data_IF_098084439655
#
_entry.id   IF_098084439655
#
_cell.length_a   1.000
_cell.length_b   1.000
_cell.length_c   1.000
_cell.angle_alpha   90.00
_cell.angle_beta   90.00
_cell.angle_gamma   90.00
#
_symmetry.space_group_name_H-M   'P 1'
#
loop_
_entity.id
_entity.type
_entity.pdbx_description
1 polymer ?
#
# COMPACT_ATOMS: atom_id res chain seq x y z
N UNK A 1 28.13 17.50 -15.13
CA UNK A 1 29.11 18.15 -14.22
C UNK A 1 28.72 18.23 -12.76
N UNK A 2 28.83 17.15 -11.81
CA UNK A 2 28.00 17.25 -10.43
C UNK A 2 29.16 18.02 -10.10
N UNK A 3 28.14 19.58 -9.26
CA UNK A 3 28.91 20.24 -8.30
C UNK A 3 29.17 20.12 -7.17
N UNK A 4 29.95 19.64 -6.57
CA UNK A 4 29.83 19.40 -5.09
C UNK A 4 29.56 20.23 -4.15
N UNK A 5 29.04 20.42 -3.35
CA UNK A 5 28.73 21.71 -2.35
C UNK A 5 30.20 21.85 -1.31
N UNK A 6 30.06 23.50 -1.03
CA UNK A 6 31.88 23.57 -0.66
C UNK A 6 30.73 23.86 1.13
N UNK A 7 31.60 23.55 1.94
CA UNK A 7 31.45 24.06 3.52
C UNK A 7 30.72 25.27 3.30
N UNK A 8 31.14 26.34 2.89
CA UNK A 8 30.83 27.65 2.77
C UNK A 8 29.67 27.58 2.42
N UNK A 9 28.93 26.95 1.60
CA UNK A 9 27.37 26.54 0.94
C UNK A 9 26.56 26.40 1.75
N UNK A 10 26.97 24.39 2.23
CA UNK A 10 26.20 24.58 3.45
C UNK A 10 26.01 25.21 4.69
N UNK A 11 27.03 26.32 5.24
CA UNK A 11 26.60 26.76 6.41
C UNK A 11 25.81 27.99 5.90
N UNK A 12 25.78 29.00 4.74
CA UNK A 12 25.12 29.38 4.16
C UNK A 12 23.10 28.70 4.28
N UNK A 13 23.60 27.95 3.66
CA UNK A 13 21.89 27.03 3.50
C UNK A 13 21.61 26.85 5.04
N UNK A 14 22.60 26.53 5.67
CA UNK A 14 21.74 25.92 7.23
C UNK A 14 21.33 27.37 7.68
N UNK A 15 22.66 28.76 7.87
CA UNK A 15 21.92 30.17 8.69
C UNK A 15 20.83 30.67 7.58
N UNK A 16 21.01 30.66 6.67
CA UNK A 16 19.75 31.18 5.55
C UNK A 16 18.37 31.22 5.27
N UNK A 17 18.51 29.70 5.45
CA UNK A 17 17.70 29.00 5.45
C UNK A 17 16.38 27.57 6.02
N UNK A 18 17.78 27.76 7.12
CA UNK A 18 17.19 27.23 8.25
C UNK A 18 17.35 25.35 7.79
N UNK A 19 17.84 25.10 6.88
CA UNK A 19 18.05 23.46 6.68
C UNK A 19 18.98 22.97 7.96
N UNK A 20 18.81 21.99 8.18
CA UNK A 20 19.78 21.45 8.89
C UNK A 20 20.75 20.62 8.23
N UNK A 21 22.52 20.75 8.91
CA UNK A 21 23.38 20.59 8.16
C UNK A 21 23.01 19.19 8.04
N UNK A 22 22.89 18.35 8.61
CA UNK A 22 23.00 16.90 8.24
C UNK A 22 21.96 16.23 7.24
N UNK A 23 20.37 17.33 6.67
CA UNK A 23 20.15 17.13 5.64
C UNK A 23 21.25 17.16 4.48
N UNK A 24 21.87 18.47 4.57
CA UNK A 24 23.12 18.58 3.21
C UNK A 24 24.14 17.84 2.82
N UNK A 25 24.59 16.98 4.24
CA UNK A 25 25.60 16.63 4.47
C UNK A 25 25.63 14.84 3.96
N UNK A 26 23.53 14.23 4.31
CA UNK A 26 23.40 12.73 3.96
C UNK A 26 23.57 12.72 2.33
N UNK A 27 23.97 11.46 1.75
CA UNK A 27 23.99 10.77 0.48
C UNK A 27 23.03 10.89 -0.30
N UNK A 28 22.59 11.72 -1.35
CA UNK A 28 21.22 11.30 -2.05
C UNK A 28 20.74 9.66 -1.50
N UNK A 29 19.32 10.01 -1.47
CA UNK A 29 18.99 8.80 -0.89
C UNK A 29 18.59 8.31 0.40
N UNK A 30 19.65 9.40 1.25
CA UNK A 30 19.11 9.01 3.23
C UNK A 30 18.05 9.52 3.61
N UNK A 31 17.36 8.86 4.84
CA UNK A 31 16.36 9.37 5.17
C UNK A 31 16.55 10.64 5.55
N UNK A 32 15.13 11.06 5.75
CA UNK A 32 14.94 12.95 6.35
C UNK A 32 14.59 11.89 7.98
N UNK A 33 15.17 13.27 8.74
CA UNK A 33 14.56 13.33 10.03
C UNK A 33 12.94 13.03 10.15
N UNK A 34 12.59 12.50 11.34
CA UNK A 34 11.06 12.64 11.86
C UNK A 34 10.34 13.92 11.83
N UNK A 35 11.74 15.16 11.89
CA UNK A 35 10.48 16.18 12.06
C UNK A 35 9.89 16.79 10.79
N UNK A 36 10.70 16.06 9.36
CA UNK A 36 10.11 16.38 8.11
C UNK A 36 8.37 15.76 7.95
N UNK A 37 8.06 14.54 8.89
CA UNK A 37 6.91 13.80 8.59
C UNK A 37 6.45 14.64 9.45
N UNK A 38 6.65 15.43 10.67
CA UNK A 38 5.92 16.15 11.52
C UNK A 38 5.94 17.71 10.76
N UNK A 39 6.51 18.25 9.94
CA UNK A 39 6.47 19.17 9.22
C UNK A 39 5.37 18.90 8.06
N UNK A 40 5.05 17.80 7.54
CA UNK A 40 4.18 17.65 6.50
C UNK A 40 2.82 17.23 7.48
N UNK A 41 2.47 16.61 8.42
CA UNK A 41 1.78 15.93 9.36
C UNK A 41 0.64 17.01 9.61
N UNK A 42 0.95 18.78 9.62
CA UNK A 42 0.37 19.44 9.74
C UNK A 42 -0.55 19.89 8.52
N UNK A 43 -0.87 18.83 7.18
CA UNK A 43 -1.15 19.23 5.91
C UNK A 43 -2.13 17.84 5.86
N UNK A 44 -2.26 17.09 6.96
CA UNK A 44 -2.91 15.92 6.84
C UNK A 44 -4.24 16.25 7.18
N UNK A 45 -5.26 15.07 6.88
CA UNK A 45 -6.89 15.40 7.24
C UNK A 45 -6.98 15.53 8.35
N UNK A 46 -6.87 16.18 9.49
CA UNK A 46 -6.94 15.76 11.12
C UNK A 46 -8.25 15.87 11.42
N UNK A 47 -9.06 16.49 10.79
CA UNK A 47 -10.46 16.37 11.31
C UNK A 47 -11.10 14.79 11.10
N UNK A 48 -10.98 14.55 9.39
CA UNK A 48 -10.89 13.02 9.25
C UNK A 48 -10.35 12.18 10.57
N UNK A 49 -9.08 11.90 9.95
CA UNK A 49 -8.10 11.42 11.40
C UNK A 49 -8.77 11.20 13.12
N UNK A 50 -9.28 11.95 13.52
CA UNK A 50 -10.09 12.57 14.69
C UNK A 50 -11.24 11.26 14.91
N UNK A 51 -11.84 11.75 13.31
CA UNK A 51 -13.72 11.77 13.61
C UNK A 51 -13.73 9.80 13.17
N UNK A 52 -11.69 9.35 12.68
CA UNK A 52 -12.49 7.46 12.54
C UNK A 52 -11.23 7.24 13.93
N UNK A 53 -11.22 8.34 15.14
CA UNK A 53 -10.24 7.55 15.56
C UNK A 53 -8.57 6.93 15.70
N UNK A 54 -7.93 7.40 14.73
CA UNK A 54 -6.94 7.18 14.32
C UNK A 54 -5.70 7.94 15.06
N UNK A 55 -6.17 8.24 16.34
CA UNK A 55 -5.11 8.98 17.58
C UNK A 55 -5.68 8.40 18.73
N UNK A 56 -4.65 7.21 19.18
CA UNK A 56 -5.12 5.67 20.32
C UNK A 56 -5.40 6.80 21.58
N UNK A 57 -6.12 6.88 22.46
CA UNK A 57 -6.19 7.47 23.23
C UNK A 57 -6.63 9.07 23.35
N UNK A 58 -6.57 9.39 22.46
CA UNK A 58 -7.27 10.92 22.50
C UNK A 58 -8.83 10.51 21.92
N UNK A 59 -9.60 11.48 22.92
CA UNK A 59 -10.88 11.32 22.77
C UNK A 59 -11.50 12.98 22.62
N UNK A 60 -11.11 13.81 22.36
CA UNK A 60 -10.90 15.43 22.41
C UNK A 60 -11.82 15.75 20.98
N UNK A 61 -12.34 16.71 21.02
CA UNK A 61 -12.20 17.49 19.77
C UNK A 61 -11.48 18.24 18.47
N UNK A 62 -12.01 18.24 17.45
CA UNK A 62 -10.85 18.60 16.49
C UNK A 62 -10.01 19.41 16.99
N UNK A 63 -10.99 20.76 17.32
CA UNK A 63 -10.12 22.38 17.88
C UNK A 63 -9.21 21.57 19.10
N UNK A 64 -9.36 20.80 19.79
CA UNK A 64 -8.02 20.43 20.92
C UNK A 64 -7.24 19.55 20.03
N UNK A 65 -7.27 18.44 18.73
CA UNK A 65 -6.50 17.79 18.87
C UNK A 65 -5.57 18.50 18.11
N UNK A 66 -5.74 20.10 17.37
CA UNK A 66 -5.04 20.64 16.48
C UNK A 66 -4.27 21.82 17.47
N UNK A 67 -4.45 21.71 18.78
CA UNK A 67 -4.03 22.08 19.60
C UNK A 67 -2.55 21.62 20.16
N UNK A 68 -2.80 20.18 20.24
CA UNK A 68 -1.94 18.74 20.83
C UNK A 68 -1.39 18.28 19.36
N UNK A 69 -1.17 18.65 17.99
CA UNK A 69 -1.03 17.89 16.98
C UNK A 69 0.23 17.91 16.95
N UNK A 70 1.15 18.26 17.48
CA UNK A 70 2.07 17.67 17.37
C UNK A 70 2.36 16.36 18.01
N UNK A 71 1.98 16.50 19.51
CA UNK A 71 2.22 14.98 20.49
C UNK A 71 1.50 13.75 19.88
N UNK A 72 0.01 14.12 18.75
CA UNK A 72 -0.94 13.63 18.27
C UNK A 72 0.01 12.56 17.17
N UNK A 73 0.83 13.62 16.41
CA UNK A 73 1.61 13.38 15.17
C UNK A 73 2.60 12.52 15.27
N UNK A 74 3.37 12.72 17.00
CA UNK A 74 4.58 11.93 16.83
C UNK A 74 4.09 10.43 17.47
N UNK A 75 2.75 10.66 18.44
CA UNK A 75 2.24 9.02 18.69
C UNK A 75 1.79 8.21 17.29
N UNK A 76 1.43 8.76 16.33
CA UNK A 76 0.91 8.14 15.59
C UNK A 76 1.86 7.88 13.90
N UNK A 77 2.84 8.23 14.20
CA UNK A 77 3.84 8.25 13.65
C UNK A 77 5.11 7.13 14.40
N UNK A 78 5.07 7.23 15.84
CA UNK A 78 5.61 7.22 16.28
C UNK A 78 6.46 4.95 16.84
N UNK A 79 4.93 4.94 16.20
CA UNK A 79 4.52 3.48 16.29
C UNK A 79 6.07 2.67 14.81
N UNK A 80 6.06 3.43 14.05
CA UNK A 80 6.52 2.93 12.77
C UNK A 80 8.22 3.34 12.82
N UNK A 81 8.75 4.08 14.16
CA UNK A 81 10.27 4.07 14.36
C UNK A 81 10.78 5.24 13.34
N UNK A 82 11.29 6.22 13.61
CA UNK A 82 12.01 6.86 12.71
C UNK A 82 12.59 6.82 12.09
N UNK A 83 13.19 5.82 11.06
CA UNK A 83 14.08 5.48 10.50
C UNK A 83 13.06 4.55 8.84
N UNK A 84 11.98 4.29 9.30
CA UNK A 84 11.08 3.60 8.74
C UNK A 84 10.12 3.51 7.54
N UNK A 85 9.82 4.92 7.78
CA UNK A 85 8.44 5.11 6.64
C UNK A 85 9.39 6.42 5.88
N UNK A 86 9.91 6.78 6.52
CA UNK A 86 10.56 8.35 5.71
C UNK A 86 11.10 8.30 4.21
N UNK A 87 11.47 7.23 3.52
CA UNK A 87 11.90 7.00 2.08
C UNK A 87 10.59 6.82 1.55
N UNK A 88 9.66 5.87 2.21
CA UNK A 88 8.23 5.36 1.21
C UNK A 88 7.60 6.85 1.05
N UNK A 89 7.53 7.22 2.33
CA UNK A 89 6.50 8.85 2.36
C UNK A 89 7.11 10.27 1.72
N UNK A 90 8.50 10.61 1.59
CA UNK A 90 8.89 10.98 0.89
C UNK A 90 9.49 11.16 -0.92
N UNK A 91 8.71 9.92 -1.25
CA UNK A 91 9.37 9.75 -2.53
C UNK A 91 8.19 9.12 -3.43
N UNK A 92 7.82 10.51 -3.28
CA UNK A 92 6.18 10.75 -4.32
C UNK A 92 6.67 10.47 -5.56
N UNK A 93 6.70 9.90 -6.75
CA UNK A 93 5.98 10.58 -7.86
C UNK A 93 4.85 9.69 -7.83
N UNK A 94 3.84 10.14 -7.96
CA UNK A 94 2.24 9.40 -8.18
C UNK A 94 1.76 10.21 -9.25
N UNK A 95 1.20 9.38 -9.93
CA UNK A 95 0.12 9.40 -11.02
C UNK A 95 -0.26 10.95 -10.85
N UNK A 96 0.16 12.27 -10.99
CA UNK A 96 -0.30 13.28 -10.95
C UNK A 96 -1.76 13.49 -12.15
N UNK A 97 -2.50 12.62 -11.61
CA UNK A 97 -3.98 12.87 -11.38
C UNK A 97 -4.19 14.07 -10.70
N UNK A 98 -4.19 15.58 -11.72
CA UNK A 98 -4.56 16.73 -10.50
C UNK A 98 -5.45 16.88 -9.52
N UNK A 99 -6.11 16.09 -9.05
CA UNK A 99 -7.15 15.40 -7.69
C UNK A 99 -6.89 14.39 -6.99
N UNK A 100 -5.69 13.70 -6.65
CA UNK A 100 -5.25 13.40 -5.64
C UNK A 100 -4.58 13.89 -4.50
N UNK A 101 -5.20 13.81 -3.10
CA UNK A 101 -4.53 14.38 -1.82
C UNK A 101 -3.34 13.55 -1.29
N UNK A 102 -2.07 14.19 -1.59
CA UNK A 102 -0.83 13.22 -1.36
C UNK A 102 -0.62 13.24 0.24
N UNK A 103 -0.77 13.95 1.05
CA UNK A 103 -1.07 14.22 2.36
C UNK A 103 -2.28 13.18 3.33
N UNK A 104 -2.97 13.50 2.21
CA UNK A 104 -3.90 12.16 2.95
C UNK A 104 -3.93 10.86 2.68
N UNK A 105 -3.19 10.43 1.13
CA UNK A 105 -2.23 9.01 1.07
C UNK A 105 -1.50 8.71 2.02
N UNK A 106 -0.69 9.68 2.43
CA UNK A 106 0.22 9.46 3.31
C UNK A 106 -0.16 8.74 4.70
N UNK A 107 -0.86 9.52 5.06
CA UNK A 107 -1.57 9.85 6.70
C UNK A 107 -2.48 8.12 6.49
N UNK A 108 -3.24 7.76 5.44
CA UNK A 108 -3.59 6.45 5.27
C UNK A 108 -2.50 5.34 4.90
N UNK A 109 -1.75 5.10 4.37
CA UNK A 109 -0.29 4.81 4.13
C UNK A 109 0.21 4.25 5.74
N UNK A 110 0.39 5.42 6.76
CA UNK A 110 1.16 5.65 7.78
C UNK A 110 -0.16 4.38 8.81
N UNK A 111 -1.64 4.96 8.85
CA UNK A 111 -2.27 4.46 9.36
C UNK A 111 -2.76 2.76 9.36
N UNK A 112 -2.53 1.89 7.94
CA UNK A 112 -2.54 0.89 7.03
C UNK A 112 -1.09 0.03 8.16
N UNK A 113 0.22 0.57 8.25
CA UNK A 113 1.57 0.13 9.00
C UNK A 113 1.16 -0.06 9.97
N UNK A 114 0.49 0.94 10.83
CA UNK A 114 0.28 1.03 12.65
C UNK A 114 -0.77 -0.56 12.89
N UNK A 115 -1.74 -0.40 11.70
CA UNK A 115 -2.49 -1.89 11.89
C UNK A 115 -2.38 -2.93 11.89
N UNK A 116 -1.35 -2.86 11.05
CA UNK A 116 -0.18 -4.23 10.36
C UNK A 116 0.42 -4.68 11.60
N UNK A 117 1.67 -3.39 11.88
CA UNK A 117 2.22 -3.52 13.39
C UNK A 117 1.18 -3.88 14.96
N UNK A 118 0.46 -3.76 14.51
CA UNK A 118 -0.28 -4.60 15.88
C UNK A 118 -1.15 -5.39 15.48
N UNK A 119 -0.65 -6.08 14.56
CA UNK A 119 -1.41 -7.88 14.33
C UNK A 119 -0.28 -8.31 14.47
N UNK A 120 0.07 -9.58 15.44
CA UNK A 120 1.30 -10.72 15.25
C UNK A 120 0.64 -11.99 14.19
N UNK A 121 1.48 -11.96 13.50
CA UNK A 121 0.98 -13.08 12.27
C UNK A 121 2.04 -14.50 13.01
N UNK A 122 1.48 -15.67 12.30
CA UNK A 122 1.73 -16.77 12.96
C UNK A 122 3.14 -17.15 12.47
N UNK A 123 3.48 -16.67 11.46
CA UNK A 123 4.59 -16.84 10.42
C UNK A 123 5.19 -15.62 10.19
N UNK A 124 6.61 -15.56 9.41
CA UNK A 124 7.37 -14.95 8.97
C UNK A 124 7.64 -15.16 7.44
N UNK A 125 7.13 -13.94 6.88
CA UNK A 125 7.23 -13.93 5.51
C UNK A 125 8.63 -14.39 4.62
N UNK A 126 8.39 -15.57 3.60
CA UNK A 126 9.53 -15.56 2.72
C UNK A 126 9.34 -14.79 1.87
N UNK A 127 9.99 -14.34 0.66
CA UNK A 127 10.75 -13.50 -0.18
C UNK A 127 9.92 -14.72 -1.54
N UNK A 128 9.61 -14.52 -2.24
CA UNK A 128 8.85 -15.53 -3.75
C UNK A 128 8.30 -16.75 -2.82
N UNK A 129 6.91 -16.69 -1.82
CA UNK A 129 6.01 -17.15 -1.37
C UNK A 129 4.85 -17.12 -2.31
N UNK A 130 4.90 -15.70 -2.77
CA UNK A 130 4.05 -15.44 -3.86
C UNK A 130 3.97 -15.82 -5.44
N UNK A 131 3.93 -17.03 -5.05
CA UNK A 131 3.53 -17.99 -6.72
C UNK A 131 2.49 -17.70 -7.10
N UNK A 132 2.24 -17.91 -8.76
CA UNK A 132 1.59 -18.56 -9.70
C UNK A 132 0.29 -18.90 -9.26
N UNK A 133 1.10 -20.34 -8.64
CA UNK A 133 0.43 -21.89 -8.30
C UNK A 133 -0.32 -21.20 -6.48
N UNK A 134 0.65 -20.48 -5.90
CA UNK A 134 0.04 -20.08 -4.27
C UNK A 134 -1.28 -18.67 -4.53
N UNK A 135 -1.15 -18.14 -6.01
CA UNK A 135 -2.29 -16.87 -6.40
C UNK A 135 -3.78 -18.03 -6.64
N UNK A 136 -3.51 -19.39 -7.53
CA UNK A 136 -4.24 -19.69 -7.72
C UNK A 136 -5.11 -20.67 -6.66
N UNK A 137 -4.40 -21.51 -5.50
CA UNK A 137 -4.73 -21.81 -4.56
C UNK A 137 -5.58 -20.66 -3.60
N UNK A 138 -5.22 -19.15 -3.51
CA UNK A 138 -6.17 -18.53 -2.88
C UNK A 138 -7.65 -17.82 -3.93
N UNK A 139 -7.03 -18.14 -4.99
CA UNK A 139 -8.00 -17.85 -5.89
C UNK A 139 -9.54 -18.92 -5.95
N UNK A 140 -9.34 -19.80 -5.26
CA UNK A 140 -10.19 -21.47 -5.05
C UNK A 140 -11.12 -20.68 -3.51
N UNK A 141 -10.34 -19.96 -2.93
CA UNK A 141 -11.08 -19.82 -1.78
C UNK A 141 -12.44 -18.80 -2.45
N UNK A 142 -12.59 -17.77 -3.19
CA UNK A 142 -13.65 -17.11 -3.87
C UNK A 142 -14.81 -17.77 -4.27
N UNK A 143 -15.27 -19.16 -4.11
CA UNK A 143 -15.74 -20.22 -4.50
C UNK A 143 -16.60 -20.48 -2.83
N UNK A 144 -16.03 -20.05 -2.08
CA UNK A 144 -16.86 -19.80 -0.39
C UNK A 144 -17.90 -18.84 -0.05
N UNK A 145 -18.75 -18.74 0.45
CA UNK A 145 -19.35 -17.59 0.86
C UNK A 145 -18.62 -16.67 1.82
N UNK A 146 -17.66 -17.48 2.31
CA UNK A 146 -16.63 -16.64 3.48
C UNK A 146 -15.44 -16.49 3.13
N UNK A 147 -15.37 -16.70 1.75
CA UNK A 147 -14.00 -16.67 0.86
C UNK A 147 -12.61 -15.15 1.67
N UNK A 148 -13.43 -14.13 1.55
CA UNK A 148 -12.44 -13.12 1.94
C UNK A 148 -12.24 -13.07 3.25
N UNK A 149 -12.60 -13.67 4.04
CA UNK A 149 -12.18 -13.90 5.78
C UNK A 149 -11.18 -15.04 5.21
N UNK A 150 -11.27 -15.80 4.43
CA UNK A 150 -10.24 -17.14 4.53
C UNK A 150 -9.04 -16.68 3.78
N UNK A 151 -9.05 -16.09 2.99
CA UNK A 151 -8.30 -15.35 2.21
C UNK A 151 -7.25 -14.37 3.20
N UNK A 152 -7.70 -13.91 4.18
CA UNK A 152 -6.85 -13.16 5.63
C UNK A 152 -6.50 -14.50 6.00
N UNK A 153 -7.08 -15.10 6.38
CA UNK A 153 -6.21 -16.16 7.08
C UNK A 153 -5.23 -16.86 6.68
N UNK A 154 -5.46 -17.12 5.64
CA UNK A 154 -4.54 -17.99 4.00
C UNK A 154 -3.22 -17.15 4.25
N UNK A 155 -3.28 -15.47 3.85
CA UNK A 155 -2.30 -14.73 3.66
C UNK A 155 -1.75 -14.50 5.32
N UNK A 156 -2.29 -14.31 6.38
CA UNK A 156 -1.80 -14.22 7.06
C UNK A 156 -0.72 -15.78 7.77
N UNK A 157 -0.88 -16.60 7.50
CA UNK A 157 -0.10 -18.05 7.88
C UNK A 157 0.81 -17.56 6.57
N UNK A 158 1.02 -17.40 5.81
CA UNK A 158 2.17 -16.71 5.08
C UNK A 158 2.62 -15.82 5.24
N UNK A 159 2.79 -14.89 6.29
CA UNK A 159 3.02 -13.55 6.95
C UNK A 159 3.26 -12.72 6.29
N UNK A 160 1.76 -12.55 5.38
CA UNK A 160 1.69 -11.33 4.79
C UNK A 160 0.32 -10.96 5.58
N UNK A 161 0.61 -9.56 6.18
CA UNK A 161 -0.79 -8.99 6.51
C UNK A 161 -1.80 -8.54 5.50
N UNK A 162 -2.68 -8.58 5.98
CA UNK A 162 -3.98 -8.39 5.16
C UNK A 162 -5.11 -7.13 6.27
N UNK A 163 -4.87 -5.70 5.57
CA UNK A 163 -5.47 -4.47 6.23
C UNK A 163 -6.86 -4.23 5.03
N UNK A 164 -8.04 -4.22 6.03
CA UNK A 164 -9.16 -3.52 5.59
C UNK A 164 -9.03 -2.03 5.92
N UNK A 165 -8.80 -1.07 5.65
CA UNK A 165 -8.99 0.43 6.11
C UNK A 165 -9.63 1.10 4.73
N UNK A 166 -10.57 1.84 4.97
CA UNK A 166 -11.64 2.74 4.13
C UNK A 166 -10.61 3.55 3.87
N UNK A 167 -10.22 4.02 2.27
CA UNK A 167 -9.71 5.29 1.67
C UNK A 167 -10.37 6.45 2.32
N UNK A 168 -9.63 7.80 2.68
CA UNK A 168 -9.75 8.98 2.73
C UNK A 168 -10.17 9.59 1.74
N UNK A 169 -10.89 10.57 2.16
CA UNK A 169 -11.41 11.64 0.80
C UNK A 169 -10.02 11.77 0.17
N UNK A 170 -10.78 12.02 -1.51
CA UNK A 170 -9.63 12.53 -2.47
C UNK A 170 -8.25 11.70 -2.46
N UNK A 171 -8.40 10.38 -2.17
CA UNK A 171 -7.04 9.48 -2.36
C UNK A 171 -7.55 8.75 -3.53
N UNK A 172 -9.03 8.23 -4.11
CA UNK A 172 -9.63 7.60 -4.74
C UNK A 172 -8.56 6.29 -5.06
N UNK A 173 -8.03 5.93 -3.64
CA UNK A 173 -7.18 4.43 -3.70
C UNK A 173 -8.39 2.85 -3.68
N UNK A 174 -7.94 2.00 -4.26
CA UNK A 174 -8.54 0.85 -4.04
C UNK A 174 -7.48 -0.63 -3.00
N UNK A 175 -6.53 -0.12 -3.59
CA UNK A 175 -5.91 -1.04 -2.93
C UNK A 175 -4.08 -0.64 -2.58
N UNK A 176 -3.64 -0.86 -1.45
CA UNK A 176 -1.71 -0.71 -1.60
C UNK A 176 -1.22 -1.97 -1.11
N UNK A 177 0.27 -1.95 -1.99
CA UNK A 177 1.13 -3.04 -1.40
C UNK A 177 2.47 -2.35 -0.67
N UNK A 178 2.63 -2.43 0.70
CA UNK A 178 3.45 -1.74 1.24
C UNK A 178 4.33 -3.19 1.71
N UNK A 179 5.55 -2.57 2.26
CA UNK A 179 6.42 -3.40 3.30
C UNK A 179 7.17 -2.68 4.38
N UNK A 180 6.69 -3.94 5.45
CA UNK A 180 7.37 -3.33 6.66
C UNK A 180 8.85 -3.32 7.13
N UNK A 181 9.19 -2.58 7.97
CA UNK A 181 10.57 -2.75 8.51
C UNK A 181 10.87 -4.34 8.60
N UNK A 182 10.21 -5.24 9.39
CA UNK A 182 10.17 -6.63 9.53
C UNK A 182 10.55 -7.21 7.85
N UNK A 183 10.09 -6.23 6.90
CA UNK A 183 10.05 -6.96 5.48
C UNK A 183 9.13 -7.86 5.39
N UNK A 184 8.14 -7.93 6.04
CA UNK A 184 6.80 -8.40 6.27
C UNK A 184 5.91 -7.44 5.00
N UNK A 185 5.23 -7.83 3.99
CA UNK A 185 3.72 -7.50 2.95
C UNK A 185 2.82 -7.29 3.91
N UNK A 186 2.08 -6.18 3.14
CA UNK A 186 0.87 -5.37 4.24
C UNK A 186 0.25 -5.65 2.38
N UNK A 187 -1.11 -6.00 2.33
CA UNK A 187 -1.79 -6.17 1.16
C UNK A 187 -2.89 -4.96 1.79
N UNK A 188 -3.19 -3.88 1.74
CA UNK A 188 -4.36 -2.91 2.47
C UNK A 188 -5.57 -2.55 1.28
N UNK A 189 -6.71 -2.59 1.63
CA UNK A 189 -7.74 -2.81 0.56
C UNK A 189 -8.36 -1.57 1.38
N UNK A 190 -9.27 -0.73 0.45
CA UNK A 190 -9.81 0.27 0.78
C UNK A 190 -11.52 -0.24 1.03
N UNK A 191 -11.70 -1.40 0.34
CA UNK A 191 -12.85 -1.84 -0.05
C UNK A 191 -13.99 -0.51 -0.26
N UNK A 192 -13.25 0.18 -1.63
CA UNK A 192 -14.08 1.76 -1.73
C UNK A 192 -15.44 1.09 -2.88
N UNK A 193 -15.51 0.24 -3.14
CA UNK A 193 -16.41 -0.20 -4.21
C UNK A 193 -17.11 -1.86 -3.34
N UNK A 194 -17.93 -2.08 -3.06
CA UNK A 194 -18.39 -2.75 -1.81
C UNK A 194 -18.61 -3.95 -3.12
N UNK A 195 -18.55 -5.02 -3.47
CA UNK A 195 -18.63 -5.36 -4.27
C UNK A 195 -17.18 -6.78 -4.70
N UNK A 196 -17.88 -8.15 -4.83
CA UNK A 196 -16.83 -9.09 -4.37
C UNK A 196 -15.95 -9.35 -5.83
N UNK A 197 -16.04 -9.41 -6.89
CA UNK A 197 -15.66 -9.02 -8.05
C UNK A 197 -14.11 -8.24 -7.85
N UNK A 198 -14.30 -6.76 -7.59
CA UNK A 198 -13.59 -5.64 -6.88
C UNK A 198 -12.46 -5.96 -6.36
N UNK A 199 -13.02 -6.45 -4.49
CA UNK A 199 -12.20 -7.74 -3.60
C UNK A 199 -11.26 -8.24 -3.96
N UNK A 200 -11.62 -9.48 -4.98
CA UNK A 200 -10.84 -10.13 -5.34
C UNK A 200 -9.57 -9.66 -6.52
N UNK A 201 -10.63 -8.81 -7.71
CA UNK A 201 -9.47 -8.39 -7.89
C UNK A 201 -8.04 -7.92 -7.65
N UNK A 202 -8.88 -6.69 -6.51
CA UNK A 202 -7.76 -5.69 -5.54
C UNK A 202 -6.73 -6.56 -5.22
N UNK A 203 -7.40 -7.36 -4.64
CA UNK A 203 -6.27 -8.17 -3.41
C UNK A 203 -5.06 -8.90 -4.66
N UNK A 204 -5.66 -9.78 -5.54
CA UNK A 204 -4.53 -9.99 -6.32
C UNK A 204 -3.59 -9.25 -7.02
N UNK A 205 -4.10 -8.37 -7.46
CA UNK A 205 -3.37 -6.96 -8.26
C UNK A 205 -2.28 -6.76 -7.37
N UNK A 206 -2.51 -6.39 -5.82
CA UNK A 206 -1.51 -5.74 -4.81
C UNK A 206 -0.55 -6.90 -4.37
N UNK A 207 -1.02 -8.26 -4.59
CA UNK A 207 -0.27 -9.52 -4.22
C UNK A 207 0.88 -9.56 -5.36
N UNK A 208 0.10 -9.04 -6.49
CA UNK A 208 1.20 -9.60 -8.02
C UNK A 208 1.82 -8.22 -7.41
N UNK A 209 2.11 -6.73 -7.10
CA UNK A 209 2.88 -6.26 -6.66
C UNK A 209 4.09 -6.63 -5.83
N UNK A 210 3.29 -7.32 -4.69
CA UNK A 210 4.49 -8.27 -3.69
C UNK A 210 5.34 -9.16 -4.26
N UNK A 211 4.64 -9.55 -5.13
CA UNK A 211 5.30 -10.90 -6.13
C UNK A 211 6.62 -10.50 -6.86
N UNK A 212 5.94 -9.19 -8.11
CA UNK A 212 7.02 -8.77 -9.11
C UNK A 212 8.13 -7.39 -8.02
N UNK A 213 7.47 -7.20 -7.57
CA UNK A 213 7.58 -5.70 -7.45
C UNK A 213 8.74 -5.77 -5.87
N UNK A 214 7.72 -6.15 -4.58
CA UNK A 214 8.31 -5.63 -3.49
C UNK A 214 9.30 -6.78 -3.10
N UNK A 215 9.77 -7.99 -3.54
CA UNK A 215 10.55 -8.93 -3.10
C UNK A 215 11.37 -8.76 -3.92
N UNK A 216 11.50 -8.41 -5.02
CA UNK A 216 12.85 -7.74 -5.97
C UNK A 216 13.75 -6.67 -5.31
N UNK A 217 12.96 -5.71 -4.15
CA UNK A 217 13.22 -4.32 -3.90
C UNK A 217 14.04 -4.51 -2.10
N UNK A 218 15.55 -5.16 -1.82
CA UNK A 218 16.00 -5.02 -0.95
C UNK A 218 16.07 -3.76 0.25
N UNK A 219 15.64 -2.36 -0.62
CA UNK A 219 15.15 -1.40 -0.01
C UNK A 219 14.00 -0.70 0.19
N UNK A 220 12.88 -1.61 -0.11
CA UNK A 220 11.78 -1.35 0.29
C UNK A 220 11.12 -0.40 -0.48
N UNK A 221 11.82 0.16 -1.40
CA UNK A 221 11.47 1.54 -2.65
C UNK A 221 11.32 1.45 -3.22
N UNK A 222 10.65 0.78 -3.94
CA UNK A 222 10.51 0.39 -5.55
C UNK A 222 9.75 1.69 -6.22
N UNK A 223 8.75 1.79 -5.70
CA UNK A 223 7.62 2.49 -6.19
C UNK A 223 8.02 4.08 -6.22
N UNK A 224 9.24 4.10 -5.92
CA UNK A 224 10.00 5.68 -5.74
C UNK A 224 10.95 6.17 -6.52
N UNK A 225 11.17 5.27 -7.54
CA UNK A 225 12.65 5.76 -8.74
C UNK A 225 12.08 5.43 -9.80
N UNK A 226 10.78 5.00 -10.10
CA UNK A 226 9.97 4.91 -11.80
C UNK A 226 10.17 5.79 -12.31
N UNK A 227 10.43 5.76 -13.31
CA UNK A 227 9.56 6.96 -14.21
C UNK A 227 8.37 7.05 -14.94
N UNK A 228 7.66 7.59 -15.12
CA UNK A 228 5.94 7.48 -15.77
C UNK A 228 6.07 6.17 -16.48
N UNK A 229 7.00 6.01 -17.44
CA UNK A 229 6.20 4.64 -18.11
C UNK A 229 7.37 3.50 -17.52
N UNK A 230 7.77 3.61 -16.60
CA UNK A 230 8.16 2.59 -15.60
C UNK A 230 6.73 2.11 -14.49
N UNK A 231 6.63 2.91 -14.24
CA UNK A 231 5.29 3.03 -13.19
C UNK A 231 3.92 2.33 -14.15
N UNK A 232 3.73 2.23 -15.45
CA UNK A 232 2.88 2.13 -16.66
C UNK A 232 3.11 0.43 -16.94
N UNK A 233 4.60 0.31 -16.74
CA UNK A 233 4.24 -1.37 -16.81
C UNK A 233 4.48 -2.30 -15.59
N UNK A 234 4.76 -1.58 -14.59
CA UNK A 234 4.48 -2.21 -12.89
C UNK A 234 2.94 -2.92 -12.93
N UNK A 235 2.25 -1.85 -13.38
CA UNK A 235 0.52 -1.69 -13.19
C UNK A 235 0.04 -2.91 -14.18
N UNK A 236 0.75 -3.25 -15.58
CA UNK A 236 0.39 -3.88 -16.54
C UNK A 236 0.91 -5.03 -16.17
N UNK A 237 1.99 -5.36 -15.30
CA UNK A 237 2.26 -6.68 -15.31
C UNK A 237 1.41 -6.66 -13.78
N UNK A 238 1.06 -6.21 -12.95
CA UNK A 238 0.31 -6.85 -11.90
C UNK A 238 -1.01 -7.19 -12.11
N UNK A 239 -1.67 -6.37 -13.19
CA UNK A 239 -2.67 -6.78 -13.78
C UNK A 239 -2.66 -7.52 -14.58
N UNK A 240 -1.87 -8.30 -14.99
CA UNK A 240 -1.86 -9.47 -16.13
C UNK A 240 -1.13 -10.68 -15.16
N UNK A 241 -0.95 -10.78 -13.98
CA UNK A 241 -0.42 -11.78 -12.73
C UNK A 241 -1.70 -11.95 -12.14
N UNK A 242 -2.29 -10.85 -11.75
CA UNK A 242 -3.71 -10.87 -11.30
C UNK A 242 -4.63 -11.69 -11.98
N UNK A 243 -5.06 -11.31 -13.64
CA UNK A 243 -5.76 -11.82 -14.04
C UNK A 243 -5.51 -12.88 -14.50
N UNK A 244 -4.61 -12.99 -14.61
CA UNK A 244 -3.87 -14.82 -15.01
C UNK A 244 -4.06 -16.03 -13.46
N UNK A 245 -3.55 -15.26 -12.36
CA UNK A 245 -3.78 -16.08 -10.97
C UNK A 245 -5.25 -16.32 -10.93
N UNK A 246 -6.51 -15.22 -11.53
CA UNK A 246 -7.87 -15.66 -11.20
C UNK A 246 -8.82 -16.27 -12.33
N UNK A 247 -8.38 -16.07 -13.60
CA UNK A 247 -8.80 -16.80 -14.58
C UNK A 247 -7.73 -16.79 -16.02
N UNK A 248 -6.92 -18.09 -15.83
CA UNK A 248 -5.97 -18.54 -16.64
C UNK A 248 -6.33 -18.29 -18.41
N UNK A 249 -5.67 -17.57 -19.22
CA UNK A 249 -5.59 -17.46 -20.09
C UNK A 249 -6.26 -18.17 -21.17
N UNK A 250 -5.46 -19.61 -20.99
CA UNK A 250 -5.93 -20.73 -21.24
C UNK A 250 -7.24 -21.13 -21.27
N UNK A 251 -7.98 -21.07 -20.08
CA UNK A 251 -9.65 -21.92 -19.53
C UNK A 251 -9.88 -20.85 -20.45
N UNK A 252 -10.08 -19.32 -20.46
CA UNK A 252 -10.58 -18.46 -20.54
C UNK A 252 -11.20 -18.83 -22.34
N UNK A 253 -9.70 -18.72 -23.01
CA UNK A 253 -9.90 -18.90 -24.19
C UNK A 253 -10.17 -20.31 -24.93
N UNK A 254 -10.55 -21.36 -24.09
CA UNK A 254 -10.88 -22.70 -24.42
C UNK A 254 -12.70 -22.68 -24.52
N UNK A 255 -12.98 -21.79 -23.35
CA UNK A 255 -14.54 -21.74 -23.24
C UNK A 255 -15.61 -21.09 -23.99
N UNK A 256 -15.07 -19.78 -24.71
CA UNK A 256 -15.20 -18.69 -25.53
C UNK A 256 -16.73 -18.50 -24.77
N UNK A 257 -16.40 -17.66 -23.94
CA UNK A 257 -17.63 -16.93 -23.27
C UNK A 257 -17.56 -15.24 -24.38
N UNK A 258 -18.67 -14.91 -23.97
CA UNK A 258 -18.78 -13.56 -24.66
C UNK A 258 -19.93 -13.05 -23.62
N UNK A 259 -19.90 -11.28 -23.83
CA UNK A 259 -21.04 -10.77 -23.11
C UNK A 259 -22.88 -10.86 -22.96
N UNK A 260 -23.06 -12.01 -24.10
CA UNK A 260 -23.89 -12.29 -24.47
C UNK A 260 -23.93 -13.64 -24.33
N UNK A 261 -23.54 -14.26 -23.68
CA UNK A 261 -23.47 -16.10 -22.46
C UNK A 261 -24.28 -15.76 -21.73
N UNK A 262 -24.98 -17.03 -21.77
CA UNK A 262 -26.25 -16.97 -20.70
C UNK A 262 -25.27 -17.17 -19.39
N UNK A 263 -26.14 -16.44 -18.13
CA UNK A 263 -25.72 -16.35 -16.63
C UNK A 263 -25.11 -18.08 -15.95
N UNK A 264 -25.81 -19.21 -16.41
CA UNK A 264 -25.83 -20.44 -16.31
C UNK A 264 -24.19 -20.84 -17.01
N UNK A 265 -23.96 -20.51 -18.07
CA UNK A 265 -22.66 -20.90 -19.05
C UNK A 265 -21.05 -20.78 -17.81
N UNK A 266 -21.75 -18.90 -17.19
CA UNK A 266 -20.54 -18.34 -16.81
C UNK A 266 -20.24 -18.65 -15.14
N UNK A 267 -21.91 -19.62 -14.49
CA UNK A 267 -21.56 -20.23 -13.96
C UNK A 267 -21.01 -21.50 -13.78
N UNK A 268 -21.21 -22.28 -14.56
CA UNK A 268 -20.75 -23.78 -15.13
C UNK A 268 -19.12 -23.59 -15.55
N UNK A 269 -18.15 -22.52 -16.14
CA UNK A 269 -17.30 -22.31 -16.03
C UNK A 269 -16.56 -21.53 -15.12
N UNK A 270 -16.98 -20.68 -13.95
CA UNK A 270 -16.79 -20.56 -12.89
C UNK A 270 -16.62 -21.94 -11.80
N UNK A 271 -17.16 -22.69 -11.87
CA UNK A 271 -17.82 -24.18 -11.01
C UNK A 271 -16.60 -24.98 -11.56
N UNK A 272 -16.04 -25.19 -12.87
CA UNK A 272 -15.06 -25.84 -13.47
C UNK A 272 -13.80 -25.10 -12.62
N UNK A 273 -13.61 -23.50 -12.51
CA UNK A 273 -12.26 -23.51 -12.10
C UNK A 273 -12.33 -23.27 -10.70
N UNK A 274 -13.23 -23.63 -9.89
CA UNK A 274 -13.73 -23.73 -8.72
C UNK A 274 -13.49 -22.39 -8.26
N UNK A 275 -13.79 -21.20 -8.61
CA UNK A 275 -13.62 -19.44 -8.15
C UNK A 275 -15.27 -19.01 -7.91
N UNK A 276 -15.43 -17.75 -7.29
CA UNK A 276 -16.76 -17.37 -7.80
C UNK A 276 -17.19 -16.52 -9.09
N UNK A 277 -18.73 -17.11 -9.70
CA UNK A 277 -18.97 -16.51 -10.63
C UNK A 277 -18.99 -15.29 -11.05
N UNK A 278 -18.71 -14.70 -9.66
CA UNK A 278 -18.56 -12.72 -9.06
C UNK A 278 -17.46 -12.61 -9.85
N UNK A 279 -16.76 -13.60 -10.12
CA UNK A 279 -14.91 -13.19 -10.82
C UNK A 279 -15.26 -12.83 -12.61
#
# INVERSE_FOLDING_TARGET
GQRTLSLAMIRNLVDGLGIPAEVLLKKPGATLPADTVLHQGRHFPIAEMVKRGWFPGFQGTITEAKNHLEDLLNGFVGALGPNTLIPALNRQHIRNTSQQDEHALTAWRIRVANLALSESLPAAYQPGTVTINFLQELAHLSYLATGPLLAKEFLNKSGIHVVCEPHLPKTHLDGAALKLPSGSPVVALTLRHDRLDNFWFTLFHELAHVALHLDQDAAGAFFDDLTEGGKDQCEKEADRLASEALIPEAAWSEEQLTKHSLPSSVVKFAEKLRISPAI
#
